data_IF_836576832299
#
_entry.id   IF_836576832299
#
_cell.length_a   1.000
_cell.length_b   1.000
_cell.length_c   1.000
_cell.angle_alpha   90.00
_cell.angle_beta   90.00
_cell.angle_gamma   90.00
#
_symmetry.space_group_name_H-M   'P 1'
#
loop_
_entity.id
_entity.type
_entity.pdbx_description
1 polymer ?
#
# COMPACT_ATOMS: atom_id res chain seq x y z
N UNK A 1 38.97 14.25 8.36
CA UNK A 1 38.95 12.68 7.53
C UNK A 1 38.79 11.69 8.70
N UNK A 2 39.20 11.62 10.12
CA UNK A 2 39.10 10.87 11.21
C UNK A 2 37.98 10.63 11.25
N UNK A 3 36.99 12.17 11.10
CA UNK A 3 35.65 12.05 11.29
C UNK A 3 34.49 11.47 10.20
N UNK A 4 35.23 11.65 9.20
CA UNK A 4 34.18 11.13 8.07
C UNK A 4 34.28 9.75 8.00
N UNK A 5 35.22 9.50 8.52
CA UNK A 5 35.71 7.49 8.64
C UNK A 5 34.24 7.04 9.78
N UNK A 6 33.95 7.51 10.73
CA UNK A 6 33.11 7.34 11.79
C UNK A 6 31.74 7.28 11.17
N UNK A 7 31.36 8.41 10.29
CA UNK A 7 30.60 8.57 9.50
C UNK A 7 29.99 6.71 8.94
N UNK A 8 30.24 6.91 8.26
CA UNK A 8 30.62 4.87 7.17
C UNK A 8 30.85 3.89 7.52
N UNK A 9 31.23 4.18 9.20
CA UNK A 9 31.08 2.70 9.75
C UNK A 9 29.80 1.83 9.77
N UNK A 10 30.16 0.18 9.23
CA UNK A 10 29.22 -0.56 9.23
C UNK A 10 28.64 -0.82 10.16
N UNK A 11 29.10 -0.67 11.26
CA UNK A 11 28.42 -0.82 12.34
C UNK A 11 27.54 -0.03 12.44
N UNK A 12 27.55 1.14 12.08
CA UNK A 12 26.11 1.67 12.83
C UNK A 12 24.75 1.66 11.61
N UNK A 13 25.18 0.89 10.34
CA UNK A 13 23.90 0.61 9.88
C UNK A 13 23.48 -0.77 10.20
N UNK A 14 24.43 -1.90 10.95
CA UNK A 14 24.04 -2.98 11.65
C UNK A 14 22.92 -2.71 12.46
N UNK A 15 23.03 -1.55 13.65
CA UNK A 15 21.92 -0.85 14.02
C UNK A 15 21.24 -0.35 14.29
N UNK A 16 20.59 -0.54 12.78
CA UNK A 16 18.98 0.13 12.13
C UNK A 16 18.17 -0.86 11.72
N UNK A 17 19.00 -2.62 11.61
CA UNK A 17 18.71 -3.84 11.35
C UNK A 17 17.99 -4.47 12.56
N UNK A 18 18.75 -3.88 13.65
CA UNK A 18 18.78 -4.75 14.77
C UNK A 18 17.36 -4.34 15.49
N UNK A 19 16.90 -2.87 14.90
CA UNK A 19 15.40 -2.51 15.46
C UNK A 19 14.43 -2.95 15.31
N UNK A 20 13.49 -3.35 16.44
CA UNK A 20 12.44 -3.89 15.91
C UNK A 20 11.60 -3.58 15.27
N UNK A 21 11.27 -2.03 15.85
CA UNK A 21 10.86 -0.90 15.22
C UNK A 21 10.69 -0.26 13.79
N UNK A 22 12.54 -0.37 13.51
CA UNK A 22 12.69 -0.33 11.95
C UNK A 22 12.60 -1.57 11.25
N UNK A 23 12.26 -2.61 11.60
CA UNK A 23 11.78 -3.59 10.79
C UNK A 23 10.38 -3.97 10.42
N UNK A 24 10.09 -3.94 11.22
CA UNK A 24 8.55 -3.85 11.98
C UNK A 24 7.35 -2.51 10.75
N UNK A 25 8.04 -0.97 10.65
CA UNK A 25 7.50 0.14 9.63
C UNK A 25 8.21 -0.48 8.28
N UNK A 26 9.24 -0.92 7.76
CA UNK A 26 9.87 -1.65 6.59
C UNK A 26 8.87 -2.68 6.06
N UNK A 27 8.18 -3.88 6.99
CA UNK A 27 7.86 -4.77 6.42
C UNK A 27 5.96 -4.06 6.15
N UNK A 28 5.40 -3.44 7.09
CA UNK A 28 3.78 -2.80 7.61
C UNK A 28 3.47 -2.04 6.44
N UNK A 29 4.41 -0.96 6.10
CA UNK A 29 3.73 -0.34 5.45
C UNK A 29 3.93 -0.75 4.00
N UNK A 30 5.28 -1.35 3.47
CA UNK A 30 4.93 -1.98 2.38
C UNK A 30 3.77 -2.95 2.15
N UNK A 31 3.38 -3.46 3.21
CA UNK A 31 2.24 -4.66 3.09
C UNK A 31 1.24 -4.14 2.81
N UNK A 32 0.64 -2.33 2.80
CA UNK A 32 -0.26 -1.45 2.41
C UNK A 32 -0.15 -1.43 1.27
N UNK A 33 1.58 -1.27 0.52
CA UNK A 33 1.69 -0.54 -0.99
C UNK A 33 1.00 -1.59 -1.81
N UNK A 34 1.68 -3.13 -1.10
CA UNK A 34 1.23 -4.48 -1.72
C UNK A 34 -0.22 -4.77 -2.11
N UNK A 35 -1.38 -4.36 -1.69
CA UNK A 35 -2.69 -4.01 -1.81
C UNK A 35 -3.15 -2.97 -2.87
N UNK A 36 -2.44 -1.72 -2.08
CA UNK A 36 -3.09 -0.92 -3.00
C UNK A 36 -2.23 -0.80 -4.46
N UNK A 37 -1.39 -1.52 -5.02
CA UNK A 37 -0.60 -1.49 -6.35
C UNK A 37 -1.00 -2.53 -6.83
N UNK A 38 -1.19 -3.59 -6.18
CA UNK A 38 -2.29 -4.65 -6.19
C UNK A 38 -2.95 -4.78 -7.31
N UNK A 39 -3.98 -4.07 -6.42
CA UNK A 39 -5.38 -4.03 -6.80
C UNK A 39 -5.50 -2.94 -8.02
N UNK A 40 -4.69 -1.51 -7.59
CA UNK A 40 -4.69 -0.53 -8.91
C UNK A 40 -4.12 -1.33 -10.06
N UNK A 41 -3.04 -2.21 -9.97
CA UNK A 41 -2.72 -2.78 -11.77
C UNK A 41 -3.91 -3.55 -11.97
N UNK A 42 -4.50 -4.18 -11.30
CA UNK A 42 -5.46 -5.52 -12.29
C UNK A 42 -7.20 -4.69 -11.85
N UNK A 43 -7.18 -3.68 -11.16
CA UNK A 43 -8.72 -2.97 -11.67
C UNK A 43 -9.18 -2.73 -12.97
N UNK A 44 -8.28 -2.07 -13.85
CA UNK A 44 -8.59 -2.55 -15.21
C UNK A 44 -9.41 -3.63 -15.69
N UNK A 45 -8.20 -4.59 -15.69
CA UNK A 45 -8.57 -6.09 -15.98
C UNK A 45 -10.06 -6.32 -15.70
N UNK A 46 -9.80 -6.59 -14.30
CA UNK A 46 -11.02 -6.41 -13.64
C UNK A 46 -12.07 -6.02 -14.21
N UNK A 47 -12.16 -4.72 -14.03
CA UNK A 47 -13.60 -4.56 -14.65
C UNK A 47 -13.96 -4.90 -16.06
N UNK A 48 -12.63 -4.94 -16.88
CA UNK A 48 -13.07 -5.92 -18.04
C UNK A 48 -13.91 -7.03 -18.42
N UNK A 49 -13.37 -7.95 -17.36
CA UNK A 49 -14.02 -8.96 -17.36
C UNK A 49 -15.28 -9.32 -16.12
N UNK A 50 -15.23 -8.53 -15.44
CA UNK A 50 -16.66 -8.65 -14.31
C UNK A 50 -17.47 -7.96 -15.23
N UNK A 51 -17.44 -6.75 -15.69
CA UNK A 51 -18.20 -5.62 -16.07
C UNK A 51 -18.71 -5.67 -17.32
N UNK A 52 -17.35 -5.90 -18.18
CA UNK A 52 -17.70 -5.69 -19.61
C UNK A 52 -17.48 -4.80 -20.03
N UNK A 53 -16.31 -3.58 -19.46
CA UNK A 53 -16.18 -1.97 -20.09
C UNK A 53 -15.01 -2.67 -20.64
N UNK A 54 -14.64 -1.47 -21.40
CA UNK A 54 -13.45 -1.43 -22.24
C UNK A 54 -12.10 -1.23 -21.35
N UNK A 55 -10.88 -1.71 -21.87
CA UNK A 55 -9.82 -1.77 -20.83
C UNK A 55 -9.50 -0.15 -20.77
N UNK A 56 -9.78 0.66 -22.18
CA UNK A 56 -9.51 1.58 -22.61
C UNK A 56 -10.10 2.81 -21.66
N UNK A 57 -11.37 2.31 -21.53
CA UNK A 57 -12.23 3.03 -20.51
C UNK A 57 -12.17 3.06 -19.13
N UNK A 58 -11.92 1.87 -18.81
CA UNK A 58 -11.79 1.33 -17.44
C UNK A 58 -10.40 2.25 -16.99
N UNK A 59 -9.90 1.98 -17.46
CA UNK A 59 -8.14 2.69 -17.50
C UNK A 59 -8.25 4.15 -17.23
N UNK A 60 -9.03 4.93 -18.04
CA UNK A 60 -9.14 6.19 -18.01
C UNK A 60 -10.18 6.46 -16.67
N UNK A 61 -11.30 5.98 -16.21
CA UNK A 61 -12.00 6.63 -15.42
C UNK A 61 -11.13 5.90 -13.70
N UNK A 62 -10.50 4.86 -13.98
CA UNK A 62 -10.20 4.52 -12.78
C UNK A 62 -8.40 4.90 -12.61
N UNK A 63 -8.33 5.59 -13.76
CA UNK A 63 -7.07 6.47 -13.52
C UNK A 63 -6.96 7.60 -12.90
N UNK A 64 -8.08 8.51 -13.50
CA UNK A 64 -8.28 10.00 -13.33
C UNK A 64 -9.18 9.94 -11.92
N UNK A 65 -9.45 8.74 -11.76
CA UNK A 65 -10.25 8.46 -10.10
C UNK A 65 -9.15 8.54 -9.06
N UNK A 66 -8.48 7.65 -9.50
CA UNK A 66 -7.00 7.31 -8.39
C UNK A 66 -5.86 8.81 -8.34
N UNK A 67 -5.96 9.31 -9.83
CA UNK A 67 -5.45 10.43 -9.42
C UNK A 67 -5.70 11.82 -8.83
N UNK A 68 -7.22 11.59 -8.43
CA UNK A 68 -7.91 12.48 -7.51
C UNK A 68 -7.72 12.42 -6.17
N UNK A 69 -8.07 10.80 -6.09
CA UNK A 69 -8.39 10.43 -5.18
C UNK A 69 -7.37 10.46 -3.86
N UNK A 70 -5.86 9.79 -5.05
CA UNK A 70 -4.39 9.57 -4.13
C UNK A 70 -4.02 11.13 -3.71
N UNK A 71 -4.36 12.30 -4.86
CA UNK A 71 -3.91 13.52 -4.48
C UNK A 71 -4.86 13.70 -2.90
N UNK A 72 -6.21 13.41 -2.74
CA UNK A 72 -6.89 13.99 -1.91
C UNK A 72 -6.51 13.25 -0.23
N UNK A 73 -6.48 11.68 -0.72
CA UNK A 73 -5.95 10.65 0.22
C UNK A 73 -4.13 11.59 0.93
N UNK A 74 -3.10 11.31 0.34
CA UNK A 74 -2.11 11.73 0.78
C UNK A 74 -2.19 13.08 1.38
N UNK A 75 -2.90 14.32 0.90
CA UNK A 75 -3.38 15.51 2.06
C UNK A 75 -3.70 15.17 3.24
N UNK A 76 -5.15 14.13 3.02
CA UNK A 76 -5.53 14.42 3.82
C UNK A 76 -5.16 13.40 4.89
N UNK A 77 -4.53 12.62 4.58
CA UNK A 77 -3.28 11.50 5.09
C UNK A 77 -1.98 12.28 6.53
N UNK A 78 -1.68 13.33 5.62
CA UNK A 78 -0.50 13.71 6.30
C UNK A 78 -1.41 15.35 7.18
N UNK A 79 -2.09 15.89 6.96
CA UNK A 79 -3.31 16.74 7.81
C UNK A 79 -3.53 15.83 8.98
N UNK A 80 -4.45 14.59 9.23
CA UNK A 80 -4.90 13.68 9.92
C UNK A 80 -3.61 13.36 10.71
N UNK A 81 -2.45 12.90 10.56
CA UNK A 81 -1.23 12.34 11.01
C UNK A 81 -0.87 13.21 11.77
N UNK A 82 -0.53 14.64 10.89
CA UNK A 82 0.27 15.93 12.21
C UNK A 82 -0.88 16.56 13.19
N UNK A 83 -2.14 16.46 13.33
CA UNK A 83 -2.94 16.49 13.64
C UNK A 83 -2.84 16.08 15.55
N UNK A 84 -3.18 14.50 14.86
CA UNK A 84 -3.20 13.86 16.42
C UNK A 84 -1.49 13.10 16.72
N UNK A 85 -0.36 13.99 16.27
CA UNK A 85 1.27 14.14 16.84
C UNK A 85 0.82 14.75 17.34
N UNK A 86 -0.01 16.04 17.77
CA UNK A 86 0.07 16.86 18.62
C UNK A 86 -0.17 15.94 20.14
N UNK A 87 -1.22 15.38 20.02
CA UNK A 87 -1.77 14.40 21.04
C UNK A 87 -0.88 13.52 21.87
N UNK A 88 -0.25 12.45 20.54
CA UNK A 88 0.24 11.21 20.71
C UNK A 88 1.58 11.13 19.67
N UNK A 89 2.99 10.50 20.45
CA UNK A 89 4.28 10.78 19.52
C UNK A 89 4.08 9.28 18.33
N UNK A 90 2.87 8.28 19.06
CA UNK A 90 2.36 7.00 17.80
C UNK A 90 1.22 7.55 16.92
N UNK A 91 1.28 8.79 16.79
CA UNK A 91 -0.10 9.29 15.83
C UNK A 91 0.22 8.48 14.37
N UNK A 92 1.22 8.69 14.13
CA UNK A 92 1.08 7.59 12.70
C UNK A 92 1.45 6.53 12.17
N UNK A 93 1.85 5.70 13.58
CA UNK A 93 1.80 4.66 13.11
C UNK A 93 0.06 4.10 13.77
N UNK A 94 -0.66 4.71 14.51
CA UNK A 94 -2.65 4.78 14.28
C UNK A 94 -3.12 4.76 13.29
N UNK A 95 -2.57 5.75 12.26
CA UNK A 95 -3.22 6.40 11.00
C UNK A 95 -2.79 5.14 9.94
N UNK A 96 -1.54 4.45 10.24
CA UNK A 96 -1.04 3.31 9.63
C UNK A 96 -2.06 2.31 9.38
N UNK A 97 -2.35 1.87 11.16
CA UNK A 97 -3.61 0.76 11.19
C UNK A 97 -4.49 1.34 11.15
N UNK A 98 -4.93 2.67 10.88
CA UNK A 98 -6.78 2.70 10.47
C UNK A 98 -6.62 2.46 9.14
N UNK A 99 -5.82 2.61 8.19
CA UNK A 99 -5.49 2.32 7.01
C UNK A 99 -6.62 1.30 6.37
N UNK A 100 -5.43 0.05 6.78
CA UNK A 100 -6.31 -1.08 6.09
C UNK A 100 -7.67 -1.37 6.39
N UNK A 101 -7.98 -0.93 7.89
CA UNK A 101 -9.61 -1.25 8.54
C UNK A 101 -10.42 -0.42 7.78
N UNK A 102 -9.94 0.93 7.30
CA UNK A 102 -11.17 1.82 6.68
C UNK A 102 -10.87 1.54 4.80
N UNK A 103 -9.70 1.26 4.14
CA UNK A 103 -9.74 1.03 3.26
C UNK A 103 -10.54 -0.62 2.33
N UNK A 104 -10.39 -1.91 3.77
CA UNK A 104 -11.07 -3.12 3.12
C UNK A 104 -12.39 -3.00 2.92
N UNK A 105 -13.80 -2.54 3.44
CA UNK A 105 -14.98 -2.74 2.80
C UNK A 105 -14.97 -1.83 1.87
N UNK A 106 -14.14 -0.80 0.69
CA UNK A 106 -14.50 -0.12 -0.14
C UNK A 106 -13.64 -0.88 -1.03
N UNK A 107 -12.72 -1.56 -0.85
CA UNK A 107 -12.09 -2.75 -1.95
C UNK A 107 -12.94 -4.04 -2.05
N UNK A 108 -13.64 -4.66 -0.93
CA UNK A 108 -14.80 -5.42 -0.86
C UNK A 108 -15.66 -5.01 -1.54
N UNK A 109 -16.24 -3.53 -1.42
CA UNK A 109 -17.57 -2.96 -2.35
C UNK A 109 -16.76 -3.27 -4.00
N UNK A 110 -16.14 -2.68 -4.24
CA UNK A 110 -15.86 -2.45 -5.49
C UNK A 110 -15.15 -3.51 -6.05
N UNK A 111 -14.47 -4.91 -5.45
CA UNK A 111 -14.92 -5.99 -6.13
C UNK A 111 -16.05 -7.36 -6.01
N UNK A 112 -17.00 -6.81 -5.02
CA UNK A 112 -18.20 -7.61 -5.14
C UNK A 112 -19.56 -7.35 -5.75
N UNK A 113 -19.56 -5.87 -6.07
CA UNK A 113 -20.78 -5.21 -6.79
C UNK A 113 -20.83 -5.19 -8.51
N UNK A 114 -22.21 -5.77 -8.34
CA UNK A 114 -22.92 -5.66 -10.04
C UNK A 114 -23.29 -4.37 -10.48
N UNK A 115 -22.85 -3.20 -9.52
CA UNK A 115 -23.36 -1.89 -10.43
C UNK A 115 -21.82 -1.51 -10.55
N UNK A 116 -21.84 -1.31 -11.73
CA UNK A 116 -20.72 -0.38 -12.40
C UNK A 116 -20.47 0.81 -12.04
N UNK A 117 -21.25 1.57 -11.66
CA UNK A 117 -21.61 3.20 -11.03
C UNK A 117 -20.81 2.78 -10.15
N UNK A 118 -21.77 2.21 -8.87
CA UNK A 118 -21.46 1.93 -7.51
C UNK A 118 -19.36 0.94 -7.63
N UNK A 119 -19.28 0.53 -8.90
CA UNK A 119 -17.85 0.07 -8.72
C UNK A 119 -16.96 1.28 -8.77
N UNK A 120 -16.95 2.46 -9.68
CA UNK A 120 -16.27 3.12 -10.19
C UNK A 120 -16.56 4.47 -8.16
N UNK A 121 -17.70 4.39 -7.56
CA UNK A 121 -17.59 5.06 -6.64
C UNK A 121 -16.65 4.53 -5.49
N UNK A 122 -16.77 3.22 -5.30
CA UNK A 122 -16.13 2.35 -4.46
C UNK A 122 -14.20 2.18 -4.64
N UNK A 123 -13.79 2.13 -5.66
CA UNK A 123 -12.70 2.39 -6.10
C UNK A 123 -11.89 3.91 -6.05
N UNK A 124 -12.77 4.99 -6.48
CA UNK A 124 -12.70 6.13 -6.13
C UNK A 124 -12.39 6.34 -4.25
N UNK A 125 -13.33 5.39 -3.72
CA UNK A 125 -13.15 6.37 -1.98
C UNK A 125 -12.07 5.02 -1.47
N UNK A 126 -11.55 3.71 -2.55
CA UNK A 126 -10.45 3.06 -1.90
C UNK A 126 -9.13 4.02 -2.57
N UNK A 127 -9.26 4.63 -3.47
CA UNK A 127 -7.95 5.40 -3.93
C UNK A 127 -8.01 6.79 -2.77
N UNK A 128 -8.70 7.23 -1.94
CA UNK A 128 -8.69 8.07 -1.55
C UNK A 128 -8.12 7.82 -0.19
N UNK A 129 -8.64 6.78 0.31
CA UNK A 129 -8.27 5.67 1.87
C UNK A 129 -6.58 5.75 1.76
N UNK A 130 -6.30 4.21 1.03
CA UNK A 130 -5.60 3.70 0.56
C UNK A 130 -3.95 4.62 0.54
N UNK A 131 -3.16 5.79 -0.10
CA UNK A 131 -2.35 6.19 -0.09
C UNK A 131 -2.06 7.47 0.87
N UNK A 132 -2.88 7.25 1.76
CA UNK A 132 -2.81 8.27 2.95
C UNK A 132 -1.79 7.57 3.87
N UNK A 133 -1.18 6.37 4.08
CA UNK A 133 0.08 6.11 4.70
C UNK A 133 1.11 6.57 4.30
N UNK A 134 1.51 7.01 3.13
CA UNK A 134 2.65 7.36 2.20
C UNK A 134 3.67 8.66 3.35
N UNK A 135 3.05 9.66 3.33
CA UNK A 135 3.48 10.85 4.78
C UNK A 135 3.89 10.19 5.62
N UNK A 136 3.25 9.37 6.23
CA UNK A 136 3.64 8.72 7.62
C UNK A 136 4.46 7.85 7.75
N UNK A 137 4.75 6.99 6.67
CA UNK A 137 5.79 5.89 6.67
C UNK A 137 7.07 6.90 6.20
N UNK A 138 7.25 7.62 5.41
CA UNK A 138 8.45 8.21 5.43
C UNK A 138 9.19 9.05 6.70
N UNK A 139 8.00 9.59 7.17
CA UNK A 139 8.15 10.38 8.30
C UNK A 139 8.64 9.26 9.43
N UNK A 140 8.13 8.43 9.70
CA UNK A 140 8.66 7.47 10.91
C UNK A 140 9.37 6.35 10.57
N UNK A 141 10.09 6.36 8.89
CA UNK A 141 11.39 5.83 9.15
C UNK A 141 12.60 6.33 9.16
N UNK A 142 12.44 8.06 9.10
CA UNK A 142 13.08 9.03 9.80
C UNK A 142 13.06 9.41 10.93
N UNK A 143 12.29 9.26 11.56
CA UNK A 143 12.41 9.44 13.25
C UNK A 143 12.83 8.45 13.93
N UNK A 144 13.01 6.73 13.43
CA UNK A 144 13.61 5.96 14.03
C UNK A 144 15.37 5.38 14.25
N UNK A 145 15.41 6.43 13.15
CA UNK A 145 17.16 6.66 12.74
C UNK A 145 17.67 7.99 13.13
N UNK A 146 19.18 7.95 13.39
CA UNK A 146 19.58 9.25 13.51
C UNK A 146 19.80 10.26 12.32
N UNK A 147 19.96 11.55 12.58
CA UNK A 147 20.11 12.00 11.04
C UNK A 147 21.01 11.97 10.21
N UNK A 148 21.93 11.12 10.67
CA UNK A 148 23.17 11.07 9.60
C UNK A 148 22.66 9.78 8.64
N UNK A 149 22.10 8.67 9.06
CA UNK A 149 21.10 7.30 8.63
C UNK A 149 20.16 7.16 7.79
N UNK A 150 19.43 9.09 7.95
CA UNK A 150 17.63 8.91 7.19
C UNK A 150 18.49 8.50 5.62
N UNK A 151 19.30 9.15 5.27
CA UNK A 151 19.19 8.72 3.36
C UNK A 151 19.33 7.15 3.77
N UNK A 152 20.43 6.92 4.01
CA UNK A 152 20.19 4.84 3.67
C UNK A 152 18.56 4.48 4.75
N UNK A 153 18.46 4.90 5.58
CA UNK A 153 17.28 4.44 6.00
C UNK A 153 15.86 4.47 4.57
N UNK A 154 15.32 5.61 4.43
CA UNK A 154 15.01 5.81 3.58
C UNK A 154 14.97 5.36 1.50
N UNK A 155 16.20 4.92 1.76
CA UNK A 155 16.50 3.82 0.04
C UNK A 155 16.04 2.76 0.47
N UNK A 156 16.66 2.15 1.81
CA UNK A 156 16.42 0.59 2.18
C UNK A 156 14.76 0.63 2.43
N UNK A 157 13.99 1.35 2.71
CA UNK A 157 13.02 1.29 3.16
C UNK A 157 12.13 1.60 1.48
N UNK A 158 12.27 2.83 0.60
CA UNK A 158 11.68 2.80 -0.56
C UNK A 158 12.16 1.53 -1.33
N UNK A 159 13.51 1.01 -1.66
CA UNK A 159 13.94 -0.37 -1.92
C UNK A 159 12.78 -1.64 -1.33
N UNK A 160 12.31 -1.79 -0.26
CA UNK A 160 11.49 -2.59 0.38
C UNK A 160 10.37 -2.50 0.03
N UNK A 161 9.87 -1.00 0.05
CA UNK A 161 8.39 -0.35 -1.11
C UNK A 161 7.94 -1.17 -2.40
N UNK A 162 8.95 -0.58 -3.29
CA UNK A 162 9.11 -1.19 -4.03
C UNK A 162 9.11 -2.22 -4.49
N UNK A 163 9.84 -3.36 -3.76
CA UNK A 163 10.06 -4.76 -3.98
C UNK A 163 8.72 -5.25 -3.50
N UNK A 164 8.47 -5.19 -2.50
CA UNK A 164 7.15 -6.12 -1.94
C UNK A 164 5.53 -5.10 -2.15
N UNK A 165 5.48 -4.09 -2.12
CA UNK A 165 4.78 -3.03 -3.16
C UNK A 165 3.74 -3.65 -4.37
N UNK A 166 5.22 -2.71 -5.01
CA UNK A 166 4.46 -2.50 -6.65
C UNK A 166 5.35 -3.74 -7.50
N UNK A 167 6.35 -4.43 -6.93
CA UNK A 167 6.89 -5.73 -7.79
C UNK A 167 5.64 -6.93 -7.12
N UNK A 168 5.69 -7.40 -5.84
CA UNK A 168 5.32 -8.40 -5.87
C UNK A 168 3.44 -8.74 -5.47
N UNK A 169 3.12 -7.23 -5.43
CA UNK A 169 1.40 -7.25 -5.25
C UNK A 169 0.96 -7.52 -6.62
N UNK A 170 1.13 -7.04 -7.47
CA UNK A 170 0.54 -7.10 -9.15
C UNK A 170 0.96 -8.62 -9.37
N UNK A 171 2.40 -8.86 -8.78
CA UNK A 171 2.75 -10.45 -9.73
C UNK A 171 1.91 -11.24 -9.34
N UNK A 172 1.96 -10.78 -7.51
CA UNK A 172 0.97 -12.62 -7.14
C UNK A 172 -0.30 -13.10 -6.94
N UNK A 173 -1.25 -11.47 -6.89
CA UNK A 173 -2.22 -11.61 -7.29
C UNK A 173 -2.70 -12.05 -9.18
N UNK A 174 -1.55 -11.70 -10.08
CA UNK A 174 -1.64 -12.68 -11.08
C UNK A 174 -1.72 -14.06 -11.14
N UNK A 175 -0.30 -14.52 -10.43
CA UNK A 175 -0.25 -15.57 -10.08
C UNK A 175 -1.16 -16.31 -9.53
N UNK A 176 -1.84 -15.95 -8.45
CA UNK A 176 -3.16 -16.59 -7.74
C UNK A 176 -4.58 -16.74 -8.72
N UNK A 177 -4.47 -15.75 -9.07
CA UNK A 177 -5.56 -15.66 -10.71
C UNK A 177 -5.41 -16.47 -11.57
N UNK A 178 -4.24 -16.62 -11.79
CA UNK A 178 -3.86 -18.03 -13.18
C UNK A 178 -3.95 -19.53 -12.24
N UNK A 179 -3.69 -19.43 -11.11
CA UNK A 179 -3.91 -20.78 -10.48
C UNK A 179 -5.42 -21.29 -10.25
N UNK A 180 -6.05 -20.09 -10.03
CA UNK A 180 -7.34 -20.48 -9.59
C UNK A 180 -8.01 -20.65 -11.18
N UNK A 181 -7.87 -20.15 -12.50
CA UNK A 181 -8.01 -20.30 -13.64
C UNK A 181 -7.65 -21.60 -13.72
N UNK A 182 -6.70 -22.29 -13.81
CA UNK A 182 -6.32 -23.71 -13.94
C UNK A 182 -7.13 -24.56 -13.29
N UNK A 183 -7.36 -24.34 -12.02
CA UNK A 183 -8.52 -25.09 -10.94
C UNK A 183 -9.92 -25.22 -11.75
N UNK A 184 -10.31 -24.46 -12.83
CA UNK A 184 -11.54 -24.56 -13.79
C UNK A 184 -12.15 -23.53 -13.33
N UNK A 185 -11.94 -22.44 -12.32
CA UNK A 185 -12.68 -21.58 -11.92
C UNK A 185 -12.67 -20.04 -13.19
N UNK A 186 -13.75 -19.40 -13.46
CA UNK A 186 -14.33 -18.46 -14.57
C UNK A 186 -13.03 -17.11 -14.23
N UNK A 187 -12.52 -16.24 -15.21
CA UNK A 187 -11.31 -15.88 -15.58
C UNK A 187 -11.49 -14.35 -14.63
N UNK A 188 -13.29 -14.30 -14.51
CA UNK A 188 -13.58 -12.89 -13.44
C UNK A 188 -13.57 -13.46 -12.14
N UNK A 189 -14.15 -14.46 -11.92
CA UNK A 189 -14.39 -14.90 -10.55
C UNK A 189 -12.62 -15.13 -10.14
N UNK A 190 -11.77 -15.80 -10.95
CA UNK A 190 -10.62 -16.58 -10.24
C UNK A 190 -10.15 -14.77 -10.21
N UNK A 191 -9.82 -13.91 -10.91
CA UNK A 191 -8.87 -12.96 -10.60
C UNK A 191 -9.86 -11.95 -8.97
N UNK A 192 -11.06 -11.94 -8.89
CA UNK A 192 -11.98 -11.63 -8.08
C UNK A 192 -11.27 -12.12 -7.02
N UNK A 193 -11.18 -13.51 -6.56
CA UNK A 193 -11.00 -14.16 -5.33
C UNK A 193 -9.15 -14.17 -4.84
N UNK A 194 -8.21 -13.56 -6.65
CA UNK A 194 -6.92 -13.20 -5.83
C UNK A 194 -6.88 -12.00 -5.47
N UNK A 195 -7.52 -11.09 -5.91
CA UNK A 195 -7.28 -9.52 -5.71
C UNK A 195 -8.23 -9.64 -3.80
N UNK A 196 -8.80 -10.92 -3.93
CA UNK A 196 -9.69 -10.86 -2.31
C UNK A 196 -8.36 -11.24 -1.26
N UNK A 197 -7.78 -12.27 -2.28
CA UNK A 197 -6.75 -13.00 -1.04
C UNK A 197 -6.01 -11.67 -0.89
N UNK A 198 -5.56 -11.09 -2.22
CA UNK A 198 -4.33 -9.84 -1.66
C UNK A 198 -4.56 -8.96 -0.54
N UNK A 199 -6.10 -8.88 -0.42
CA UNK A 199 -6.45 -7.91 0.60
C UNK A 199 -6.25 -8.49 2.34
N UNK A 200 -5.76 -9.90 2.34
CA UNK A 200 -4.80 -10.74 3.30
C UNK A 200 -3.76 -9.99 3.64
N UNK A 201 -3.07 -9.24 2.55
CA UNK A 201 -1.79 -8.28 3.12
C UNK A 201 -2.30 -6.78 4.38
N UNK A 202 -3.22 -6.35 4.20
CA UNK A 202 -3.52 -5.49 5.13
C UNK A 202 -3.56 -6.39 6.64
N UNK A 203 -3.89 -7.20 6.66
CA UNK A 203 -3.67 -8.49 8.03
C UNK A 203 -2.31 -8.18 8.40
N UNK A 204 -1.20 -8.60 7.56
CA UNK A 204 -0.08 -8.31 7.49
C UNK A 204 0.30 -7.33 8.32
N UNK A 205 0.48 -5.93 7.65
CA UNK A 205 0.91 -5.02 7.98
C UNK A 205 -0.42 -4.07 9.28
N UNK A 206 -1.38 -4.62 9.84
CA UNK A 206 -1.55 -4.22 11.45
C UNK A 206 -1.06 -5.28 11.91
N UNK A 207 -0.39 -6.69 11.76
CA UNK A 207 0.17 -7.06 12.65
C UNK A 207 1.97 -6.87 12.66
N UNK A 208 2.53 -5.98 11.94
CA UNK A 208 3.62 -5.50 11.84
C UNK A 208 3.78 -4.50 12.36
N UNK A 209 2.43 -3.43 12.44
CA UNK A 209 3.03 -2.00 12.93
C UNK A 209 1.95 -1.99 14.49
#
# INVERSE_FOLDING_TARGET
>A
WIHYQKLTDPACYGMMFKSKAFLAVTIGFPAISFVTYGIGFWSPPFMQRFHGESIADAGLYLGLGSAVGGFIGIVLGGIVADYFRAKTVNARLYVGLAIPLLAVPFALGFLYTENIAMAYIYSFLFSVISPAWIGCAASTVNDLVMPRMRATASAYYLLMNTFIGLALGPFLIGQFSDLYNRSGVDSAEALQLAMTWGLGAFALSVLAL
#
